data_IF_315474008719
#
_entry.id   IF_315474008719
#
_cell.length_a   1.000
_cell.length_b   1.000
_cell.length_c   1.000
_cell.angle_alpha   90.00
_cell.angle_beta   90.00
_cell.angle_gamma   90.00
#
_symmetry.space_group_name_H-M   'P 1'
#
loop_
_entity.id
_entity.type
_entity.pdbx_description
1 polymer ?
#
# COMPACT_ATOMS: atom_id res chain seq x y z
N UNK A 1 10.36 33.27 -1.61
CA UNK A 1 10.20 31.75 -2.30
C UNK A 1 8.96 31.25 -3.19
N UNK A 2 8.79 31.43 -4.79
CA UNK A 2 7.53 31.46 -5.25
C UNK A 2 6.74 30.29 -5.25
N UNK A 3 5.38 30.26 -5.26
CA UNK A 3 4.87 29.42 -4.88
C UNK A 3 4.95 28.22 -5.82
N UNK A 4 5.36 28.12 -7.41
CA UNK A 4 6.36 27.04 -7.65
C UNK A 4 7.14 26.12 -7.26
N UNK A 5 7.95 26.47 -6.37
CA UNK A 5 9.39 25.90 -5.89
C UNK A 5 8.55 24.51 -4.69
N UNK A 6 7.44 25.45 -3.96
CA UNK A 6 6.84 24.28 -3.30
C UNK A 6 5.72 23.62 -4.38
N UNK A 7 4.93 23.48 -5.16
CA UNK A 7 4.52 22.43 -5.62
C UNK A 7 5.57 22.09 -6.43
N UNK A 8 6.42 22.08 -6.90
CA UNK A 8 7.45 21.39 -7.41
C UNK A 8 7.96 20.23 -6.47
N UNK A 9 8.22 21.12 -5.47
CA UNK A 9 8.78 19.87 -3.91
C UNK A 9 7.97 18.99 -3.39
N UNK A 10 6.92 19.20 -3.75
CA UNK A 10 5.57 18.27 -3.19
C UNK A 10 5.07 17.44 -4.45
N UNK A 11 5.11 18.06 -5.14
CA UNK A 11 5.38 16.48 -6.71
C UNK A 11 6.54 15.55 -6.77
N UNK A 12 8.13 16.11 -6.47
CA UNK A 12 8.61 15.19 -6.81
C UNK A 12 8.58 14.28 -5.11
N UNK A 13 8.16 15.08 -3.92
CA UNK A 13 8.53 14.08 -2.92
C UNK A 13 7.02 13.16 -3.08
N UNK A 14 5.97 13.21 -3.60
CA UNK A 14 4.96 12.25 -3.84
C UNK A 14 5.21 11.38 -5.12
N UNK A 15 6.26 11.56 -5.84
CA UNK A 15 6.54 10.46 -6.71
C UNK A 15 7.28 9.59 -6.10
N UNK A 16 8.76 10.41 -5.17
CA UNK A 16 9.43 9.59 -4.54
C UNK A 16 8.44 8.63 -3.16
N UNK A 17 7.30 9.22 -2.72
CA UNK A 17 6.87 8.14 -1.77
C UNK A 17 6.04 7.30 -2.58
N UNK A 18 5.82 7.46 -3.52
CA UNK A 18 4.98 6.26 -4.49
C UNK A 18 6.27 5.33 -4.74
N UNK A 19 7.03 5.24 -5.06
CA UNK A 19 8.40 4.30 -5.14
C UNK A 19 8.61 3.81 -4.29
N UNK A 20 9.05 4.28 -2.85
CA UNK A 20 9.07 3.94 -1.59
C UNK A 20 8.07 3.26 -0.81
N UNK A 21 6.87 3.54 -0.52
CA UNK A 21 6.01 2.67 -0.40
C UNK A 21 5.76 1.17 -0.98
N UNK A 22 5.58 0.71 -2.77
CA UNK A 22 5.97 -0.54 -2.63
C UNK A 22 7.12 -1.10 -2.29
N UNK A 23 8.16 -0.58 -2.24
CA UNK A 23 9.30 -1.72 -1.66
C UNK A 23 9.34 -1.73 -0.34
N UNK A 24 9.06 -0.89 0.59
CA UNK A 24 8.58 -1.17 1.94
C UNK A 24 7.65 -1.87 2.36
N UNK A 25 6.07 -2.10 1.50
CA UNK A 25 5.61 -3.31 1.58
C UNK A 25 6.02 -4.45 1.40
N UNK A 26 6.85 -4.45 -0.22
CA UNK A 26 7.42 -6.22 -0.01
C UNK A 26 8.08 -6.33 1.16
N UNK A 27 9.12 -5.78 1.10
CA UNK A 27 10.12 -5.55 2.46
C UNK A 27 9.71 -6.59 3.35
N UNK A 28 8.31 -5.52 4.65
CA UNK A 28 7.48 -6.13 4.98
C UNK A 28 7.16 -7.53 4.84
N UNK A 29 6.58 -7.52 3.81
CA UNK A 29 5.88 -9.01 3.52
C UNK A 29 7.27 -10.36 3.58
N UNK A 30 8.50 -9.97 3.18
CA UNK A 30 9.68 -10.64 2.91
C UNK A 30 10.17 -10.95 4.59
N UNK A 31 10.14 -10.09 5.40
CA UNK A 31 10.16 -10.18 6.58
C UNK A 31 9.35 -10.99 7.78
N UNK A 32 7.87 -10.72 7.12
CA UNK A 32 6.71 -11.57 7.76
C UNK A 32 7.12 -12.99 7.18
N UNK A 33 7.62 -13.55 5.92
CA UNK A 33 7.48 -15.00 5.57
C UNK A 33 8.95 -15.37 6.41
N UNK A 34 9.82 -14.69 6.91
CA UNK A 34 11.18 -15.35 7.45
C UNK A 34 11.14 -14.95 8.91
N UNK A 35 10.25 -14.22 9.41
CA UNK A 35 10.04 -14.27 10.99
C UNK A 35 8.62 -15.03 11.49
N UNK A 36 8.16 -16.04 10.84
CA UNK A 36 7.30 -17.18 10.74
C UNK A 36 7.31 -18.01 11.98
N UNK A 37 6.84 -18.23 12.72
CA UNK A 37 6.49 -19.46 14.00
C UNK A 37 6.93 -20.73 13.35
N UNK A 38 7.84 -21.25 13.28
CA UNK A 38 8.20 -22.46 12.73
C UNK A 38 7.63 -23.94 12.86
N UNK A 39 6.72 -23.59 13.82
CA UNK A 39 5.61 -24.43 13.95
C UNK A 39 4.10 -23.63 13.15
N UNK A 40 4.41 -23.08 12.52
CA UNK A 40 2.91 -22.31 11.75
C UNK A 40 3.34 -23.31 10.43
N UNK A 41 1.47 -23.77 9.86
CA UNK A 41 1.26 -24.14 8.44
C UNK A 41 1.43 -23.32 7.17
N UNK A 42 2.60 -23.58 6.51
CA UNK A 42 2.99 -23.20 5.22
C UNK A 42 2.26 -22.17 4.69
N UNK A 43 0.33 -22.35 4.89
CA UNK A 43 -0.70 -21.75 4.50
C UNK A 43 -1.18 -20.16 4.91
N UNK A 44 -0.48 -20.19 6.31
CA UNK A 44 -0.76 -19.41 7.48
C UNK A 44 0.49 -18.36 7.44
N UNK A 45 1.78 -18.65 7.19
CA UNK A 45 2.92 -17.80 6.72
C UNK A 45 2.69 -17.27 5.62
N UNK A 46 2.27 -18.08 4.42
CA UNK A 46 1.96 -16.99 3.23
C UNK A 46 1.22 -16.33 3.19
N UNK A 47 -0.12 -16.21 4.09
CA UNK A 47 -1.48 -15.24 4.55
C UNK A 47 -0.79 -13.93 5.23
N UNK A 48 0.16 -14.18 6.07
CA UNK A 48 1.12 -13.32 6.77
C UNK A 48 1.71 -12.64 5.96
N UNK A 49 2.28 -13.30 5.04
CA UNK A 49 2.95 -12.18 3.70
C UNK A 49 2.07 -11.27 2.69
N UNK A 50 1.14 -11.82 2.97
CA UNK A 50 0.15 -11.39 1.13
C UNK A 50 -0.31 -9.98 2.16
N UNK A 51 -0.10 -9.28 3.09
CA UNK A 51 -0.66 -7.83 2.92
C UNK A 51 0.05 -7.04 2.26
N UNK A 52 1.66 -6.97 2.84
CA UNK A 52 2.65 -6.30 1.55
C UNK A 52 2.85 -6.30 0.92
N UNK A 53 2.79 -7.33 0.22
CA UNK A 53 2.80 -7.49 -1.39
C UNK A 53 1.33 -7.20 -2.32
N UNK A 54 0.22 -7.24 -1.24
CA UNK A 54 -0.94 -6.43 -1.98
C UNK A 54 -1.17 -5.50 -2.06
N UNK A 55 -0.92 -4.32 -1.03
CA UNK A 55 -0.48 -3.42 -0.77
C UNK A 55 0.52 -2.45 -1.86
N UNK A 56 1.82 -3.09 -2.53
CA UNK A 56 2.66 -3.15 -3.66
C UNK A 56 2.12 -3.21 -4.72
N UNK A 57 1.35 -4.03 -5.08
CA UNK A 57 0.35 -4.63 -6.02
C UNK A 57 -0.48 -3.38 -6.54
N UNK A 58 -1.45 -3.13 -5.79
CA UNK A 58 -2.33 -1.95 -5.55
C UNK A 58 -1.37 -0.43 -5.89
N UNK A 59 -0.77 -0.59 -5.41
CA UNK A 59 0.46 0.81 -5.65
C UNK A 59 0.47 0.75 -6.99
N UNK A 60 1.07 -0.37 -7.38
CA UNK A 60 1.69 -0.23 -8.92
C UNK A 60 0.85 -0.79 -10.26
N UNK A 61 0.23 -0.92 -9.81
CA UNK A 61 -1.61 -0.79 -10.34
C UNK A 61 -2.25 0.32 -10.76
N UNK A 62 -2.54 1.34 -9.21
CA UNK A 62 -2.37 2.77 -9.50
C UNK A 62 -1.38 3.50 -10.15
N UNK A 63 -0.06 2.94 -10.04
CA UNK A 63 0.63 3.78 -10.86
C UNK A 63 0.75 4.15 -12.54
N UNK A 64 0.56 2.27 -12.67
CA UNK A 64 0.58 2.09 -14.32
C UNK A 64 -0.61 2.59 -15.13
N UNK A 65 -1.70 3.01 -14.42
CA UNK A 65 -3.08 3.61 -14.64
C UNK A 65 -3.31 5.11 -13.98
N UNK A 66 -1.93 5.92 -13.77
CA UNK A 66 -1.50 7.15 -13.42
C UNK A 66 -0.90 7.96 -14.85
N UNK A 67 -0.15 6.97 -15.73
CA UNK A 67 0.93 7.55 -16.48
C UNK A 67 0.43 7.90 -18.17
N UNK A 68 -1.18 8.60 -17.17
CA UNK A 68 -0.94 9.19 -19.02
C UNK A 68 -2.72 9.48 -19.10
N UNK A 69 -3.04 8.50 -18.91
CA UNK A 69 -4.65 8.80 -19.11
C UNK A 69 -5.74 8.76 -17.83
N UNK A 70 -6.72 9.60 -17.42
CA UNK A 70 -7.37 9.73 -16.21
C UNK A 70 -8.21 7.99 -16.28
N UNK A 71 -7.63 7.00 -15.28
CA UNK A 71 -8.92 6.03 -14.68
C UNK A 71 -9.79 6.19 -15.16
N UNK A 72 -10.33 5.11 -15.95
CA UNK A 72 -12.23 5.24 -16.49
C UNK A 72 -12.71 4.95 -15.24
N UNK A 73 -14.12 5.53 -14.81
CA UNK A 73 -14.84 5.14 -13.77
C UNK A 73 -15.12 3.56 -13.70
N UNK A 74 -15.14 3.21 -14.54
CA UNK A 74 -15.34 1.33 -14.54
C UNK A 74 -14.27 0.95 -13.95
N UNK A 75 -13.08 1.46 -14.03
CA UNK A 75 -12.17 0.81 -13.39
C UNK A 75 -11.53 1.59 -12.19
N UNK A 76 -11.79 2.74 -12.14
CA UNK A 76 -11.01 3.61 -10.80
C UNK A 76 -12.36 2.78 -9.64
N UNK A 77 -12.99 2.51 -9.25
CA UNK A 77 -13.97 2.10 -8.59
C UNK A 77 -14.20 1.20 -7.95
N UNK A 78 -13.92 -0.25 -8.97
CA UNK A 78 -13.54 -1.85 -8.58
C UNK A 78 -11.95 -1.35 -7.67
N UNK A 79 -11.24 -0.20 -8.01
CA UNK A 79 -9.46 -0.65 -7.67
C UNK A 79 -10.15 0.03 -6.63
N UNK A 80 -10.86 1.41 -6.42
CA UNK A 80 -10.80 1.92 -4.91
C UNK A 80 -11.31 0.77 -3.96
N UNK A 81 -12.70 0.14 -4.56
CA UNK A 81 -13.04 -0.51 -3.45
C UNK A 81 -12.49 -2.16 -3.15
N UNK A 82 -11.22 -2.53 -3.88
CA UNK A 82 -10.83 -3.56 -3.86
C UNK A 82 -9.58 -2.88 -2.43
N UNK A 83 -9.30 -1.65 -3.10
CA UNK A 83 -7.83 -1.27 -2.13
C UNK A 83 -8.51 -1.07 -0.80
N UNK A 84 -9.58 -0.45 0.07
CA UNK A 84 -10.90 -0.32 0.60
C UNK A 84 -10.96 -1.93 1.74
N UNK A 85 -11.04 -2.75 1.20
CA UNK A 85 -11.41 -3.97 1.78
C UNK A 85 -9.97 -4.91 1.97
N UNK A 86 -9.11 -5.45 0.70
CA UNK A 86 -8.24 -5.89 1.00
C UNK A 86 -6.69 -6.18 1.81
N UNK A 87 -6.56 -4.92 1.84
CA UNK A 87 -5.21 -4.87 2.51
C UNK A 87 -5.55 -4.97 4.59
N UNK A 88 -6.93 -4.13 4.79
CA UNK A 88 -7.47 -4.29 5.88
C UNK A 88 -7.66 -6.26 6.33
N UNK A 89 -8.26 -6.51 5.61
CA UNK A 89 -8.46 -8.30 6.10
C UNK A 89 -7.47 -9.02 6.01
N UNK A 90 -6.41 -8.84 5.15
CA UNK A 90 -5.17 -9.25 5.49
C UNK A 90 -4.21 -9.11 6.18
N UNK A 91 -4.22 -7.35 6.87
CA UNK A 91 -3.59 -7.15 8.16
C UNK A 91 -4.33 -7.73 9.05
N UNK A 92 -5.45 -8.10 8.95
CA UNK A 92 -6.20 -8.51 10.49
C UNK A 92 -5.96 -9.87 10.71
N UNK A 93 -5.51 -10.78 9.43
CA UNK A 93 -5.44 -11.93 9.33
C UNK A 93 -4.06 -12.13 9.59
N UNK A 94 -3.04 -11.34 9.43
CA UNK A 94 -1.83 -11.41 9.62
C UNK A 94 -1.61 -11.36 11.17
N UNK A 95 -2.41 -10.17 12.11
CA UNK A 95 -2.10 -10.03 13.61
C UNK A 95 -2.60 -11.40 14.02
N UNK A 96 -3.83 -12.22 13.96
CA UNK A 96 -4.43 -13.49 14.13
C UNK A 96 -3.39 -14.50 13.95
N UNK A 97 -2.69 -14.67 13.26
CA UNK A 97 -1.78 -15.90 13.02
C UNK A 97 -0.33 -15.53 13.19
N UNK A 98 0.01 -14.54 13.60
CA UNK A 98 1.68 -13.89 14.37
C UNK A 98 1.23 -13.69 15.57
N UNK A 99 0.20 -14.14 16.66
CA UNK A 99 -0.79 -13.61 17.78
C UNK A 99 0.97 -13.86 18.99
N UNK A 100 1.31 -13.06 19.72
CA UNK A 100 2.12 -13.13 20.91
C UNK A 100 3.54 -13.04 20.08
N UNK A 101 3.51 -12.47 18.98
CA UNK A 101 4.88 -11.69 18.58
C UNK A 101 5.30 -9.98 18.64
N UNK A 102 6.48 -9.80 19.33
CA UNK A 102 6.48 -8.41 19.46
C UNK A 102 6.72 -7.51 18.11
N UNK A 103 7.13 -8.28 17.12
CA UNK A 103 7.67 -8.01 15.84
C UNK A 103 6.74 -7.68 14.89
N UNK A 104 5.39 -7.90 15.37
CA UNK A 104 4.48 -8.02 14.52
C UNK A 104 3.80 -6.61 14.37
N UNK A 105 3.37 -6.22 15.50
CA UNK A 105 2.43 -4.96 15.92
C UNK A 105 3.58 -3.86 15.58
N UNK A 106 4.86 -3.94 15.01
CA UNK A 106 5.61 -2.97 14.59
C UNK A 106 5.85 -2.69 12.60
N UNK A 107 5.42 -4.01 12.07
CA UNK A 107 5.80 -4.30 10.62
C UNK A 107 4.23 -4.24 10.47
N UNK A 108 3.12 -4.28 11.47
CA UNK A 108 1.70 -3.79 11.00
C UNK A 108 1.72 -2.44 10.57
N UNK A 109 2.15 -1.39 11.46
CA UNK A 109 2.30 0.11 11.93
C UNK A 109 2.88 0.46 10.68
N UNK A 110 4.65 -0.07 10.14
CA UNK A 110 4.33 -0.02 8.38
C UNK A 110 3.69 -0.15 7.31
N UNK A 111 3.07 -1.53 7.32
CA UNK A 111 1.98 -1.44 6.33
C UNK A 111 0.67 -0.70 6.56
N UNK A 112 0.45 -0.31 8.26
CA UNK A 112 -0.58 0.79 7.98
C UNK A 112 -0.21 2.16 7.83
N UNK A 113 1.11 2.43 7.80
CA UNK A 113 1.63 3.89 7.16
C UNK A 113 1.26 3.61 5.48
N UNK A 114 1.64 2.81 5.01
CA UNK A 114 1.67 2.54 3.84
C UNK A 114 0.44 2.15 3.21
N UNK A 115 -0.70 1.98 3.81
CA UNK A 115 -2.20 1.78 3.54
C UNK A 115 -2.28 2.91 3.67
N UNK A 116 -2.46 3.88 4.37
CA UNK A 116 -2.64 5.48 4.64
C UNK A 116 -2.39 6.24 3.18
N UNK A 117 -1.02 5.96 3.01
CA UNK A 117 -0.71 6.69 1.70
C UNK A 117 -1.78 6.35 0.49
N UNK A 118 -1.76 5.02 0.11
CA UNK A 118 -2.55 3.89 -1.06
C UNK A 118 -3.88 4.70 -0.96
N UNK A 119 -4.37 4.85 0.80
CA UNK A 119 -5.91 5.28 0.16
C UNK A 119 -5.50 6.70 -0.41
N UNK A 120 -4.90 7.53 0.38
CA UNK A 120 -4.76 9.33 -0.37
C UNK A 120 -4.22 9.25 -1.51
N UNK A 121 -3.72 8.46 -2.01
CA UNK A 121 -3.06 8.52 -3.57
C UNK A 121 -4.63 8.16 -4.19
N UNK A 122 -5.42 6.74 -3.66
CA UNK A 122 -6.49 6.72 -4.29
C UNK A 122 -7.81 7.25 -3.90
N UNK A 123 -7.82 7.77 -2.87
CA UNK A 123 -8.86 9.34 -3.13
C UNK A 123 -8.74 10.43 -4.03
N UNK A 124 -7.48 10.99 -4.17
CA UNK A 124 -7.20 11.94 -5.18
C UNK A 124 -7.39 11.62 -6.42
N UNK A 125 -7.11 9.96 -6.70
CA UNK A 125 -7.12 9.18 -7.76
C UNK A 125 -8.77 9.17 -8.39
N UNK A 126 -9.22 9.42 -7.53
CA UNK A 126 -11.24 8.54 -7.65
C UNK A 126 -11.76 10.19 -7.71
N UNK A 127 -11.59 11.23 -6.83
CA UNK A 127 -11.81 12.19 -6.84
C UNK A 127 -12.20 13.17 -8.09
N UNK A 128 -11.17 12.70 -9.47
CA UNK A 128 -10.66 13.31 -10.13
C UNK A 128 -10.02 15.16 -10.31
N UNK A 129 -9.77 15.36 -9.08
CA UNK A 129 -8.86 16.59 -9.04
C UNK A 129 -7.35 16.05 -9.73
N UNK A 130 -7.87 16.95 -11.13
CA UNK A 130 -6.97 17.69 -11.87
C UNK A 130 -6.17 18.17 -10.74
N UNK A 131 -4.73 17.71 -10.36
CA UNK A 131 -3.89 18.75 -10.04
C UNK A 131 -3.50 19.31 -11.16
N UNK A 132 -4.35 20.30 -11.48
CA UNK A 132 -4.15 21.23 -12.57
C UNK A 132 -2.80 21.63 -12.74
N UNK A 133 -2.13 21.06 -14.24
CA UNK A 133 -1.25 21.78 -14.93
C UNK A 133 -2.25 22.21 -16.29
#
# INVERSE_FOLDING_TARGET
MSSQSLAGAAVDGVLFLLFIVPLASVWVSVVYFFSAPKDAASGDVLLGALPGLALASLTTLGLLTTEGRPLQPQVGVPLFLVSLVVPPILMALAIKVYRGSWRVPVLQTINAACYLELLWVAFFTFLGLRVGH
#
